data_IF_406080282470
#
_entry.id   IF_406080282470
#
_cell.length_a   1.000
_cell.length_b   1.000
_cell.length_c   1.000
_cell.angle_alpha   90.00
_cell.angle_beta   90.00
_cell.angle_gamma   90.00
#
_symmetry.space_group_name_H-M   'P 1'
#
loop_
_entity.id
_entity.type
_entity.pdbx_description
1 polymer ?
#
# COMPACT_ATOMS: atom_id res chain seq x y z
N UNK A 1 15.40 -20.48 9.79
CA UNK A 1 16.56 -19.21 10.16
C UNK A 1 15.38 -18.49 10.35
N UNK A 2 14.94 -18.33 11.47
CA UNK A 2 14.75 -16.54 12.03
C UNK A 2 15.49 -16.00 11.58
N UNK A 3 15.05 -14.74 11.28
CA UNK A 3 15.70 -13.18 11.37
C UNK A 3 16.31 -13.23 12.26
N UNK A 4 16.72 -13.94 13.68
CA UNK A 4 17.40 -13.85 14.55
C UNK A 4 18.64 -12.67 14.88
N UNK A 5 19.01 -11.85 13.86
CA UNK A 5 19.64 -10.83 14.42
C UNK A 5 18.51 -9.74 14.87
N UNK A 6 19.03 -8.98 15.92
CA UNK A 6 18.73 -7.51 15.90
C UNK A 6 19.28 -6.44 15.50
N UNK A 7 19.30 -6.42 14.06
CA UNK A 7 19.92 -4.99 12.76
C UNK A 7 18.65 -4.74 13.23
N UNK A 8 18.96 -3.30 12.79
CA UNK A 8 17.89 -2.30 12.76
C UNK A 8 17.16 -3.02 11.36
N UNK A 9 17.43 -3.26 10.29
CA UNK A 9 16.43 -4.18 9.00
C UNK A 9 15.98 -5.52 9.63
N UNK A 10 16.31 -6.28 10.38
CA UNK A 10 15.41 -6.93 11.16
C UNK A 10 14.46 -6.26 11.58
N UNK A 11 14.53 -5.30 12.69
CA UNK A 11 13.30 -4.98 13.31
C UNK A 11 12.50 -4.15 12.38
N UNK A 12 12.89 -3.21 11.52
CA UNK A 12 11.93 -2.80 10.10
C UNK A 12 11.07 -3.41 9.34
N UNK A 13 11.85 -4.91 9.06
CA UNK A 13 11.15 -5.87 8.26
C UNK A 13 10.07 -6.23 9.27
N UNK A 14 10.13 -6.66 10.76
CA UNK A 14 9.22 -7.44 11.22
C UNK A 14 7.76 -6.33 11.82
N UNK A 15 8.26 -5.15 11.87
CA UNK A 15 7.44 -4.15 11.70
C UNK A 15 6.60 -3.77 10.21
N UNK A 16 7.05 -4.16 9.02
CA UNK A 16 6.63 -3.66 8.04
C UNK A 16 4.98 -4.08 7.49
N UNK A 17 4.84 -4.95 8.01
CA UNK A 17 3.25 -5.54 7.93
C UNK A 17 2.33 -4.57 8.26
N UNK A 18 2.49 -4.18 9.61
CA UNK A 18 1.80 -2.90 9.99
C UNK A 18 1.53 -1.92 9.31
N UNK A 19 2.23 -1.45 8.17
CA UNK A 19 2.11 -0.58 7.06
C UNK A 19 0.49 -0.78 6.74
N UNK A 20 0.16 -2.05 6.03
CA UNK A 20 -1.27 -2.16 5.61
C UNK A 20 -2.20 -1.69 6.58
N UNK A 21 -1.93 -2.08 8.17
CA UNK A 21 -2.88 -1.25 8.88
C UNK A 21 -2.59 0.08 9.16
N UNK A 22 -1.82 1.03 8.80
CA UNK A 22 -2.18 2.23 9.03
C UNK A 22 -2.71 2.90 7.81
N UNK A 23 -2.49 2.21 6.68
CA UNK A 23 -2.89 2.70 5.44
C UNK A 23 -4.42 2.16 5.63
N UNK A 24 -4.95 1.26 5.90
CA UNK A 24 -6.40 0.81 6.34
C UNK A 24 -7.10 1.62 6.92
N UNK A 25 -6.24 1.92 8.12
CA UNK A 25 -7.21 2.72 9.25
C UNK A 25 -7.22 3.95 8.88
N UNK A 26 -6.35 4.50 8.17
CA UNK A 26 -6.41 5.79 7.52
C UNK A 26 -7.70 5.72 6.13
N UNK A 27 -8.09 5.15 5.41
CA UNK A 27 -8.70 4.78 4.44
C UNK A 27 -9.99 4.49 5.28
N UNK A 28 -10.20 3.72 6.45
CA UNK A 28 -11.64 3.60 7.07
C UNK A 28 -12.04 4.92 8.12
N UNK A 29 -11.16 5.38 8.63
CA UNK A 29 -11.31 7.04 9.45
C UNK A 29 -11.73 7.91 8.43
N UNK A 30 -11.56 7.90 6.95
CA UNK A 30 -11.55 9.16 6.09
C UNK A 30 -12.80 8.31 4.89
N UNK A 31 -13.01 7.41 5.18
CA UNK A 31 -14.26 6.79 4.27
C UNK A 31 -15.56 7.23 3.85
N UNK A 32 -16.01 8.15 5.14
CA UNK A 32 -17.18 9.39 5.01
C UNK A 32 -16.50 10.44 3.73
N UNK A 33 -15.63 10.89 3.96
CA UNK A 33 -15.25 11.96 3.33
C UNK A 33 -14.68 11.43 1.25
N UNK A 34 -14.65 10.17 1.66
CA UNK A 34 -13.67 9.71 0.35
C UNK A 34 -14.97 9.23 -0.57
N UNK A 35 -15.99 8.53 0.15
CA UNK A 35 -17.53 8.15 -0.50
C UNK A 35 -17.97 9.77 -1.36
N UNK A 36 -18.18 10.28 -0.50
CA UNK A 36 -17.81 12.05 -1.30
C UNK A 36 -17.92 12.61 -2.36
N UNK A 37 -16.45 11.87 -2.46
CA UNK A 37 -15.68 12.17 -3.66
C UNK A 37 -15.90 10.90 -4.96
N UNK A 38 -15.58 9.79 -4.07
CA UNK A 38 -16.10 8.57 -5.23
C UNK A 38 -17.03 7.92 -4.13
N UNK A 39 -18.50 7.72 -4.75
CA UNK A 39 -19.42 7.29 -3.98
C UNK A 39 -19.43 5.92 -4.65
N UNK A 40 -18.87 5.37 -6.00
CA UNK A 40 -18.74 4.19 -6.51
C UNK A 40 -17.76 2.93 -5.69
N UNK A 41 -16.98 3.84 -4.75
CA UNK A 41 -16.44 3.16 -4.28
C UNK A 41 -15.71 2.44 -2.68
N UNK A 42 -15.79 1.05 -2.51
CA UNK A 42 -15.89 0.51 -0.98
C UNK A 42 -14.94 1.34 0.07
N UNK A 43 -14.58 1.80 0.29
CA UNK A 43 -13.81 3.13 1.11
C UNK A 43 -13.32 1.73 2.08
N UNK A 44 -14.44 1.93 2.93
CA UNK A 44 -14.49 1.57 4.09
C UNK A 44 -14.13 0.04 4.18
N UNK A 45 -14.57 -0.98 3.25
CA UNK A 45 -14.48 -2.38 2.91
C UNK A 45 -13.04 -2.50 2.67
N UNK A 46 -12.52 -2.00 1.76
CA UNK A 46 -11.06 -2.02 1.54
C UNK A 46 -10.01 -1.14 2.71
N UNK A 47 -10.41 -0.53 3.70
CA UNK A 47 -9.74 -0.20 4.57
C UNK A 47 -9.76 -1.07 5.76
N UNK A 48 -10.81 -1.64 6.01
CA UNK A 48 -10.92 -2.88 6.76
C UNK A 48 -10.27 -3.80 6.48
N UNK A 49 -10.09 -4.57 4.38
CA UNK A 49 -9.12 -5.58 4.32
C UNK A 49 -7.81 -5.38 4.42
N UNK A 50 -7.49 -3.94 4.31
CA UNK A 50 -5.88 -3.76 4.44
C UNK A 50 -5.34 -4.41 5.66
N UNK A 51 -6.61 -3.41 6.99
CA UNK A 51 -6.07 -3.77 8.24
C UNK A 51 -6.22 -5.53 8.76
N UNK A 52 -6.92 -6.11 8.11
CA UNK A 52 -6.66 -8.17 8.01
C UNK A 52 -5.47 -8.21 6.83
N UNK A 53 -5.35 -7.70 5.87
CA UNK A 53 -3.32 -7.92 5.01
C UNK A 53 -2.42 -8.02 5.93
N UNK A 54 -2.53 -6.53 7.35
CA UNK A 54 -1.56 -6.47 8.32
C UNK A 54 -1.58 -7.71 8.94
N UNK A 55 -2.40 -8.11 9.90
CA UNK A 55 -2.30 -9.59 10.46
C UNK A 55 -1.70 -10.89 9.33
N UNK A 56 -2.26 -11.05 8.48
CA UNK A 56 -2.11 -12.38 7.14
C UNK A 56 -0.43 -12.34 6.87
N UNK A 57 0.04 -11.12 6.60
CA UNK A 57 1.04 -10.20 6.22
C UNK A 57 2.35 -10.73 7.45
N UNK A 58 1.73 -10.38 8.38
CA UNK A 58 2.51 -10.73 9.82
C UNK A 58 3.08 -12.35 9.91
N UNK A 59 1.67 -12.78 9.51
CA UNK A 59 1.66 -14.35 10.21
C UNK A 59 2.47 -14.98 8.68
N UNK A 60 2.32 -14.54 7.26
CA UNK A 60 3.31 -15.17 6.91
C UNK A 60 5.02 -14.57 6.78
N UNK A 61 5.47 -13.38 7.01
CA UNK A 61 6.50 -12.61 6.82
C UNK A 61 7.50 -13.02 7.95
N UNK A 62 6.27 -12.84 9.42
CA UNK A 62 7.41 -12.92 10.24
C UNK A 62 7.16 -14.47 11.25
N UNK A 63 5.81 -14.98 11.40
CA UNK A 63 5.67 -15.91 12.27
C UNK A 63 6.61 -17.56 11.32
N UNK A 64 5.90 -17.16 10.34
CA UNK A 64 5.83 -18.61 9.10
C UNK A 64 7.45 -18.19 8.19
N UNK A 65 8.32 -17.50 8.65
CA UNK A 65 9.38 -16.76 8.03
C UNK A 65 10.27 -18.27 8.15
N UNK A 66 10.46 -18.71 6.69
CA UNK A 66 11.44 -19.83 6.49
C UNK A 66 10.95 -20.88 6.43
N UNK A 67 9.50 -21.12 6.68
CA UNK A 67 8.74 -22.48 6.84
C UNK A 67 7.97 -22.42 5.50
N UNK A 68 8.72 -22.89 4.47
CA UNK A 68 7.85 -22.79 3.10
C UNK A 68 6.67 -23.70 3.04
N UNK A 69 6.34 -24.41 4.00
CA UNK A 69 5.10 -25.51 3.88
C UNK A 69 3.96 -24.38 4.55
N UNK A 70 3.99 -23.35 5.54
CA UNK A 70 3.66 -22.71 5.60
C UNK A 70 2.10 -21.84 5.09
N UNK A 71 0.94 -22.27 5.50
CA UNK A 71 0.00 -22.19 4.31
C UNK A 71 -0.33 -20.40 4.49
N UNK A 72 0.29 -19.63 5.38
CA UNK A 72 -0.01 -18.29 5.32
C UNK A 72 0.74 -18.12 4.24
N UNK A 73 2.08 -18.28 3.68
CA UNK A 73 2.27 -17.57 2.36
C UNK A 73 1.62 -17.90 1.11
N UNK A 74 0.45 -18.82 1.15
CA UNK A 74 -0.58 -18.66 -0.19
C UNK A 74 -1.64 -18.30 0.47
N UNK A 75 -1.87 -18.05 1.37
CA UNK A 75 -2.88 -16.92 2.02
C UNK A 75 -2.70 -15.35 1.73
N UNK A 76 -1.61 -15.05 2.25
CA UNK A 76 -0.83 -13.91 1.96
C UNK A 76 -0.61 -13.09 0.52
N UNK A 77 -0.41 -14.03 -0.29
CA UNK A 77 -0.01 -13.46 -1.51
C UNK A 77 -1.34 -13.52 -2.46
N UNK A 78 -2.45 -14.32 -1.89
CA UNK A 78 -3.73 -14.70 -2.84
C UNK A 78 -4.50 -13.43 -2.60
N UNK A 79 -4.28 -13.13 -0.94
CA UNK A 79 -5.21 -11.62 -0.17
C UNK A 79 -4.45 -9.91 -0.90
N UNK A 80 -2.78 -10.32 -1.10
CA UNK A 80 -1.99 -9.17 -1.30
C UNK A 80 -2.49 -8.89 -2.40
N UNK A 81 -2.81 -9.62 -3.81
CA UNK A 81 -2.78 -9.65 -5.05
C UNK A 81 -4.43 -8.88 -5.04
N UNK A 82 -5.14 -9.64 -4.40
CA UNK A 82 -6.76 -9.07 -4.82
C UNK A 82 -6.65 -7.72 -4.27
N UNK A 83 -5.98 -7.12 -2.96
CA UNK A 83 -5.40 -5.67 -2.26
C UNK A 83 -5.27 -4.99 -3.90
N UNK A 84 -4.25 -5.51 -4.02
CA UNK A 84 -3.00 -5.05 -5.15
C UNK A 84 -4.09 -4.57 -6.36
N UNK A 85 -4.92 -5.59 -7.05
CA UNK A 85 -5.62 -4.99 -7.94
C UNK A 85 -7.14 -4.31 -7.72
N UNK A 86 -7.31 -4.21 -7.12
CA UNK A 86 -8.24 -2.74 -6.05
C UNK A 86 -7.67 -1.53 -5.86
N UNK A 87 -6.33 -1.33 -5.34
CA UNK A 87 -5.88 -0.49 -4.74
C UNK A 87 -4.95 0.29 -6.12
N UNK A 88 -5.17 -0.53 -6.98
CA UNK A 88 -4.18 -0.02 -8.02
C UNK A 88 -5.00 -0.53 -9.64
N UNK A 89 -4.73 -1.57 -10.64
CA UNK A 89 -5.38 -1.35 -11.53
C UNK A 89 -6.82 -0.97 -11.71
N UNK A 90 -8.07 -0.69 -10.65
CA UNK A 90 -9.13 -0.59 -10.83
C UNK A 90 -9.44 0.91 -10.22
N UNK A 91 -8.71 1.79 -9.79
CA UNK A 91 -8.57 2.79 -9.17
C UNK A 91 -7.76 3.70 -10.95
N UNK A 92 -6.97 2.92 -11.39
CA UNK A 92 -6.20 3.66 -12.97
C UNK A 92 -7.68 3.63 -13.46
N UNK A 93 -8.32 2.36 -13.81
CA UNK A 93 -9.51 2.32 -14.73
C UNK A 93 -10.13 3.42 -14.81
N UNK A 94 -10.87 3.80 -13.02
CA UNK A 94 -11.52 4.69 -12.96
C UNK A 94 -11.10 6.22 -13.23
N UNK A 95 -9.91 6.44 -12.97
CA UNK A 95 -9.23 7.30 -13.81
C UNK A 95 -9.54 8.13 -14.93
N UNK A 96 -9.42 6.43 -15.65
CA UNK A 96 -9.35 6.38 -17.63
C UNK A 96 -10.46 6.85 -17.48
N UNK A 97 -11.45 6.61 -16.89
CA UNK A 97 -12.77 6.75 -17.52
C UNK A 97 -13.73 7.74 -16.89
N UNK A 98 -13.12 8.57 -16.37
CA UNK A 98 -13.64 9.87 -15.48
C UNK A 98 -14.02 9.51 -14.64
N UNK A 99 -14.52 8.47 -13.82
CA UNK A 99 -15.52 8.25 -12.73
C UNK A 99 -14.97 8.94 -11.35
N UNK A 100 -13.95 9.15 -11.44
CA UNK A 100 -13.23 9.47 -10.32
C UNK A 100 -12.19 10.69 -10.84
N UNK A 101 -12.05 11.91 -10.08
CA UNK A 101 -11.00 13.11 -9.99
C UNK A 101 -10.68 13.47 -9.25
N UNK A 102 -8.65 13.03 -9.38
CA UNK A 102 -7.84 13.34 -8.94
C UNK A 102 -6.74 14.41 -9.12
N UNK A 103 -6.57 15.37 -8.26
CA UNK A 103 -5.15 16.19 -8.81
C UNK A 103 -4.47 15.20 -9.58
N UNK A 104 -4.06 16.13 -10.99
CA UNK A 104 -3.08 15.50 -11.61
C UNK A 104 -1.41 15.42 -10.62
N UNK A 105 -1.25 16.44 -9.65
CA UNK A 105 0.12 15.94 -8.64
C UNK A 105 -0.29 14.96 -7.65
N UNK A 106 -1.28 14.86 -6.98
CA UNK A 106 -1.69 14.07 -6.25
C UNK A 106 -1.53 12.56 -7.21
N UNK A 107 -2.11 12.41 -8.26
CA UNK A 107 -2.09 11.45 -8.90
C UNK A 107 -0.90 10.91 -9.65
N UNK A 108 -0.05 12.18 -10.11
CA UNK A 108 1.54 11.49 -10.36
C UNK A 108 1.99 10.86 -9.52
N UNK A 109 1.83 11.55 -8.21
CA UNK A 109 2.69 11.01 -6.88
C UNK A 109 2.59 9.14 -6.16
N UNK A 110 0.58 9.14 -6.58
CA UNK A 110 0.52 8.12 -6.35
C UNK A 110 0.97 6.97 -7.36
N UNK A 111 0.60 7.78 -8.20
CA UNK A 111 1.73 6.65 -9.70
C UNK A 111 3.19 5.99 -9.61
N UNK A 112 3.80 7.41 -9.44
CA UNK A 112 5.30 6.88 -8.66
C UNK A 112 5.44 6.29 -7.47
N UNK A 113 4.67 6.26 -6.38
CA UNK A 113 4.50 5.41 -5.06
C UNK A 113 3.74 3.94 -5.70
N UNK A 114 3.08 3.67 -7.12
CA UNK A 114 2.94 2.48 -6.77
C UNK A 114 3.98 1.97 -7.51
N UNK A 115 4.21 2.73 -8.90
CA UNK A 115 5.80 2.03 -9.62
C UNK A 115 6.51 1.71 -8.68
N UNK A 116 7.16 2.69 -7.68
CA UNK A 116 8.27 2.22 -7.03
C UNK A 116 7.76 0.69 -6.15
N UNK A 117 6.64 0.77 -5.50
CA UNK A 117 6.16 -0.30 -4.86
C UNK A 117 6.32 -1.92 -5.91
N UNK A 118 5.82 -2.04 -6.76
CA UNK A 118 6.08 -3.08 -8.03
C UNK A 118 7.56 -3.47 -8.47
N UNK A 119 8.46 -2.39 -8.25
CA UNK A 119 10.16 -2.04 -8.47
C UNK A 119 10.32 -2.90 -7.15
N UNK A 120 9.99 -2.00 -5.45
CA UNK A 120 10.37 -3.59 -4.77
C UNK A 120 10.03 -4.54 -4.33
N UNK A 121 9.17 -4.77 -4.58
CA UNK A 121 8.61 -6.19 -4.83
C UNK A 121 9.37 -7.05 -6.00
N UNK A 122 10.01 -6.71 -6.96
CA UNK A 122 10.41 -7.69 -8.17
C UNK A 122 12.05 -7.46 -7.75
N UNK A 123 12.47 -6.89 -7.34
CA UNK A 123 13.37 -7.17 -6.42
C UNK A 123 13.89 -7.69 -4.92
N UNK A 124 12.71 -7.70 -4.47
CA UNK A 124 12.56 -8.50 -3.05
C UNK A 124 12.32 -9.97 -3.61
N UNK A 125 11.77 -10.30 -4.33
CA UNK A 125 11.46 -11.77 -5.25
C UNK A 125 12.81 -12.23 -6.14
N UNK A 126 13.47 -11.20 -6.50
CA UNK A 126 14.91 -11.40 -7.66
C UNK A 126 15.95 -11.75 -6.00
N UNK A 127 15.97 -11.22 -4.71
CA UNK A 127 16.63 -11.08 -3.79
C UNK A 127 16.33 -12.53 -3.36
N UNK A 128 15.73 -13.17 -3.21
CA UNK A 128 15.03 -14.21 -2.68
C UNK A 128 15.35 -15.72 -3.50
N UNK A 129 15.44 -15.78 -4.40
CA UNK A 129 15.86 -16.43 -5.88
C UNK A 129 17.51 -16.63 -5.40
N UNK A 130 17.91 -15.40 -5.01
CA UNK A 130 19.19 -15.69 -4.96
C UNK A 130 19.92 -15.56 -3.55
N UNK A 131 18.89 -16.20 -2.62
CA UNK A 131 19.15 -16.77 -1.19
C UNK A 131 19.81 -14.90 -0.91
N UNK A 132 19.48 -13.98 -1.30
CA UNK A 132 20.57 -12.89 -0.81
C UNK A 132 19.21 -12.06 0.50
N UNK A 133 19.41 -12.74 1.93
CA UNK A 133 18.91 -12.72 2.60
C UNK A 133 18.79 -10.69 2.88
N UNK A 134 19.70 -10.01 3.34
CA UNK A 134 19.38 -8.67 3.63
C UNK A 134 19.20 -7.99 2.71
N UNK A 135 19.43 -8.02 1.12
CA UNK A 135 18.85 -7.58 0.10
C UNK A 135 17.17 -7.68 0.02
N UNK A 136 16.35 -8.82 0.38
CA UNK A 136 15.81 -9.67 0.56
C UNK A 136 14.71 -8.83 1.53
N UNK A 137 15.52 -8.56 2.85
CA UNK A 137 14.59 -8.16 4.06
C UNK A 137 14.47 -6.83 3.89
N UNK A 138 15.52 -6.18 2.65
CA UNK A 138 15.39 -4.56 2.41
C UNK A 138 14.25 -3.75 1.49
N UNK A 139 14.21 -4.96 0.07
CA UNK A 139 13.08 -4.82 -0.58
C UNK A 139 11.44 -4.92 -0.29
N UNK A 140 11.91 -6.04 0.61
CA UNK A 140 10.67 -6.51 0.74
C UNK A 140 10.06 -5.27 2.07
N UNK A 141 10.59 -5.22 2.99
CA UNK A 141 10.55 -4.06 3.75
C UNK A 141 10.06 -2.54 2.90
N UNK A 142 10.27 -2.54 1.84
CA UNK A 142 10.54 -0.85 1.37
C UNK A 142 9.05 -1.52 0.91
N UNK A 143 8.42 -2.21 0.09
CA UNK A 143 7.45 -2.63 -0.22
C UNK A 143 6.23 -2.92 0.48
N UNK A 144 6.28 -2.66 1.79
CA UNK A 144 5.53 -2.75 2.79
C UNK A 144 5.38 -1.79 2.94
N UNK A 145 6.10 -0.21 3.25
CA UNK A 145 6.42 0.68 4.05
C UNK A 145 5.73 1.96 2.57
N UNK A 146 6.05 1.56 1.11
CA UNK A 146 5.27 2.35 -0.04
C UNK A 146 4.30 3.10 0.17
N UNK A 147 2.71 1.92 0.57
CA UNK A 147 1.48 2.08 1.00
C UNK A 147 1.32 3.06 1.97
N UNK A 148 1.97 3.05 2.68
CA UNK A 148 2.00 4.31 3.75
C UNK A 148 2.09 5.96 3.15
N UNK A 149 2.94 6.13 2.15
CA UNK A 149 2.97 6.70 1.60
C UNK A 149 1.12 7.19 0.81
N UNK A 150 0.84 6.27 0.13
CA UNK A 150 -0.78 6.51 0.29
C UNK A 150 -1.61 7.21 1.09
N UNK A 151 -1.36 6.68 2.24
CA UNK A 151 -2.16 7.39 3.56
C UNK A 151 -2.06 9.01 3.44
N UNK A 152 -1.11 9.39 2.74
CA UNK A 152 -0.58 11.10 3.00
C UNK A 152 -1.27 11.44 1.36
N UNK A 153 -1.41 10.53 0.35
CA UNK A 153 -2.06 11.33 -0.66
C UNK A 153 -3.76 11.13 -0.24
N UNK A 154 -4.05 10.06 0.25
CA UNK A 154 -5.74 10.10 0.71
C UNK A 154 -5.74 11.31 1.66
N UNK A 155 -5.27 11.66 2.90
CA UNK A 155 -5.29 12.61 3.49
C UNK A 155 -5.37 13.89 2.77
N UNK A 156 -4.68 14.35 1.98
CA UNK A 156 -4.56 15.48 1.33
C UNK A 156 -6.01 15.27 0.09
N UNK A 157 -5.93 13.91 -0.50
CA UNK A 157 -7.06 14.28 -1.31
C UNK A 157 -8.93 14.63 -0.91
N UNK A 158 -8.65 13.80 0.63
CA UNK A 158 -9.62 13.71 1.41
C UNK A 158 -10.12 15.34 2.49
N UNK A 159 -9.03 15.95 2.58
CA UNK A 159 -8.94 17.59 2.96
C UNK A 159 -9.16 18.93 2.05
N UNK A 160 -9.69 18.65 0.55
CA UNK A 160 -9.49 19.76 0.12
C UNK A 160 -8.81 20.70 -0.23
N UNK A 161 -7.18 20.06 -0.43
CA UNK A 161 -6.18 20.67 -0.66
C UNK A 161 -6.08 21.49 -2.14
N UNK A 162 -7.53 20.95 -2.86
CA UNK A 162 -7.84 21.23 -4.20
C UNK A 162 -8.02 23.04 -4.09
N UNK A 163 -8.35 23.63 -2.92
CA UNK A 163 -9.37 24.86 -2.80
C UNK A 163 -8.42 26.10 -3.42
N UNK A 164 -7.01 25.29 -2.77
CA UNK A 164 -6.38 27.17 -3.12
C UNK A 164 -5.62 26.88 -4.87
N UNK A 165 -5.50 25.62 -5.41
CA UNK A 165 -4.92 25.22 -6.72
C UNK A 165 -6.17 25.85 -7.73
N UNK A 166 -7.47 25.43 -7.35
CA UNK A 166 -9.13 25.89 -8.20
C UNK A 166 -9.17 27.27 -8.36
N UNK A 167 -8.69 28.48 -7.66
CA UNK A 167 -8.51 29.57 -7.86
C UNK A 167 -7.94 30.36 -9.01
N UNK A 168 -8.65 30.30 -9.87
CA UNK A 168 -8.00 30.67 -10.82
C UNK A 168 -7.63 32.15 -10.89
N UNK A 169 -5.98 32.78 -11.93
CA UNK A 169 -5.92 33.64 -12.24
C UNK A 169 -6.39 34.81 -12.99
N UNK A 170 -8.18 34.79 -12.79
CA UNK A 170 -9.26 35.12 -13.92
C UNK A 170 -9.97 36.32 -13.08
N UNK A 171 -8.75 36.80 -12.35
CA UNK A 171 -9.19 38.01 -11.47
C UNK A 171 -8.15 39.07 -11.58
N UNK A 172 -7.45 39.18 -13.23
CA UNK A 172 -6.31 40.12 -12.90
C UNK A 172 -6.37 40.54 -14.47
#
# INVERSE_FOLDING_TARGET
AVVKGDTMLARCYRASPWAYALLGSTMWALAPRLRERDPGYAWDVLGMALVVESAVSYLSDVRAFGDASSPWHATDRVFASILMMACGPILALRLAIGSVTIPRTLRNAWALAVTLGLACKALSGRASRKAQLDAYLLWHTLWHFLPVLSSVFLVAWAMDWEAEEATPLAQY
#
